data_IF_085259903773
#
_entry.id   IF_085259903773
#
_cell.length_a   1.000
_cell.length_b   1.000
_cell.length_c   1.000
_cell.angle_alpha   90.00
_cell.angle_beta   90.00
_cell.angle_gamma   90.00
#
_symmetry.space_group_name_H-M   'P 1'
#
loop_
_entity.id
_entity.type
_entity.pdbx_description
1 polymer ?
#
# COMPACT_ATOMS: atom_id res chain seq x y z
N UNK A 1 56.81 16.70 -50.08
CA UNK A 1 57.72 15.60 -50.82
C UNK A 1 56.54 14.79 -49.13
N UNK A 2 55.35 13.93 -49.16
CA UNK A 2 55.25 13.33 -50.02
C UNK A 2 56.23 11.61 -50.15
N UNK A 3 55.82 10.46 -49.62
CA UNK A 3 54.40 10.06 -49.72
C UNK A 3 54.54 8.45 -49.40
N UNK A 4 53.12 8.20 -48.85
CA UNK A 4 52.81 6.90 -47.99
C UNK A 4 53.84 4.92 -47.55
N UNK A 5 53.22 4.46 -47.18
CA UNK A 5 52.01 3.04 -47.27
C UNK A 5 52.31 2.59 -45.83
N UNK A 6 51.65 1.50 -45.37
CA UNK A 6 50.55 0.80 -45.73
C UNK A 6 48.97 0.44 -44.84
N UNK A 7 48.23 -0.69 -45.36
CA UNK A 7 46.98 -0.16 -45.06
C UNK A 7 46.04 -0.47 -43.99
N UNK A 8 44.69 -0.09 -44.10
CA UNK A 8 43.41 -0.47 -44.04
C UNK A 8 43.10 -1.90 -42.68
N UNK A 9 42.23 -1.87 -41.80
CA UNK A 9 41.51 -3.26 -40.92
C UNK A 9 40.19 -2.44 -40.09
N UNK A 10 38.98 -2.95 -40.73
CA UNK A 10 38.27 -3.35 -39.58
C UNK A 10 37.22 -1.81 -39.04
N UNK A 11 35.98 -1.27 -39.63
CA UNK A 11 35.10 -0.84 -38.90
C UNK A 11 34.06 -1.86 -37.93
N UNK A 12 34.04 -1.30 -36.90
CA UNK A 12 32.46 -1.74 -36.33
C UNK A 12 32.34 -1.07 -35.16
N UNK A 13 31.53 -0.21 -35.47
CA UNK A 13 30.81 0.23 -34.03
C UNK A 13 29.71 -0.08 -33.37
N UNK A 14 30.13 0.01 -32.26
CA UNK A 14 29.21 -0.36 -30.72
C UNK A 14 28.10 1.16 -30.91
N UNK A 15 27.17 0.54 -30.60
CA UNK A 15 25.97 1.37 -30.85
C UNK A 15 26.24 1.79 -29.41
N UNK A 16 26.21 3.33 -28.68
CA UNK A 16 25.98 3.18 -27.58
C UNK A 16 24.63 2.81 -27.08
N UNK A 17 24.20 1.82 -25.72
CA UNK A 17 22.91 1.40 -25.15
C UNK A 17 22.32 2.76 -24.90
N UNK A 18 21.36 2.86 -25.23
CA UNK A 18 20.46 4.16 -24.56
C UNK A 18 20.36 4.36 -23.19
N UNK A 19 21.35 5.17 -22.61
CA UNK A 19 21.44 5.51 -20.83
C UNK A 19 20.01 5.92 -20.49
N UNK A 20 19.45 4.55 -20.07
CA UNK A 20 17.73 4.98 -19.33
C UNK A 20 18.56 5.76 -18.21
N UNK A 21 17.87 7.01 -18.18
CA UNK A 21 17.53 8.23 -17.15
C UNK A 21 17.13 7.71 -16.01
N UNK A 22 17.78 6.87 -14.96
CA UNK A 22 16.80 6.74 -14.52
C UNK A 22 16.80 7.60 -13.15
N UNK A 23 15.16 8.02 -13.35
CA UNK A 23 15.15 9.39 -12.27
C UNK A 23 15.30 8.81 -11.21
N UNK A 24 15.68 9.76 -9.75
CA UNK A 24 16.36 9.57 -8.70
C UNK A 24 15.42 8.84 -7.88
N UNK A 25 15.65 7.66 -7.31
CA UNK A 25 14.78 7.01 -6.74
C UNK A 25 14.66 7.85 -5.67
N UNK A 26 12.99 8.37 -5.22
CA UNK A 26 13.23 9.23 -3.81
C UNK A 26 13.37 8.49 -2.43
N UNK A 27 15.00 8.91 -2.33
CA UNK A 27 15.32 8.13 -0.66
C UNK A 27 15.14 9.03 0.22
N UNK A 28 13.87 7.97 1.06
CA UNK A 28 12.95 8.99 2.08
C UNK A 28 14.11 9.25 3.10
N UNK A 29 13.38 10.66 3.84
CA UNK A 29 14.19 11.22 4.61
C UNK A 29 14.88 11.38 5.71
N UNK A 30 15.98 11.00 6.60
CA UNK A 30 16.71 10.37 7.01
C UNK A 30 15.48 10.47 8.66
N UNK A 31 14.83 9.64 8.27
CA UNK A 31 13.73 9.63 9.72
C UNK A 31 12.95 8.48 9.86
N UNK A 32 12.28 7.92 8.40
CA UNK A 32 10.83 7.20 8.10
C UNK A 32 11.67 5.65 8.47
N UNK A 33 11.21 5.05 8.83
CA UNK A 33 11.02 3.74 9.55
C UNK A 33 11.04 2.73 8.12
N UNK A 34 12.45 2.17 7.41
CA UNK A 34 11.82 1.04 6.28
C UNK A 34 11.35 0.08 6.64
N UNK A 35 10.57 -0.80 7.51
CA UNK A 35 9.74 -1.80 8.07
C UNK A 35 8.70 -1.00 8.73
N UNK A 36 7.62 -1.37 8.90
CA UNK A 36 6.59 -0.98 9.49
C UNK A 36 5.66 -2.42 9.58
N UNK A 37 4.68 -2.35 10.66
CA UNK A 37 3.96 -3.77 11.46
C UNK A 37 2.44 -2.80 10.87
N UNK A 38 1.85 -3.60 9.45
CA UNK A 38 0.55 -3.68 9.48
C UNK A 38 -0.65 -4.74 9.19
N UNK A 39 0.23 -5.54 10.29
CA UNK A 39 -0.77 -6.69 10.52
C UNK A 39 -0.78 -7.10 12.10
N UNK A 40 -1.74 -7.94 12.80
CA UNK A 40 -1.19 -8.45 14.10
C UNK A 40 -0.12 -9.45 14.25
N UNK A 41 1.31 -9.69 13.25
CA UNK A 41 2.05 -10.55 13.08
C UNK A 41 3.10 -9.93 13.12
N UNK A 42 4.14 -10.46 13.75
CA UNK A 42 5.71 -9.77 13.47
C UNK A 42 6.85 -10.46 12.97
N UNK A 43 6.47 -11.48 11.96
CA UNK A 43 7.17 -12.14 11.57
C UNK A 43 7.64 -10.93 9.92
N UNK A 44 8.83 -11.49 9.87
CA UNK A 44 9.46 -10.78 8.23
C UNK A 44 8.22 -10.80 7.42
N UNK A 45 7.47 -11.86 6.57
CA UNK A 45 6.50 -11.71 5.58
C UNK A 45 5.27 -10.79 6.04
N UNK A 46 5.08 -10.19 7.15
CA UNK A 46 4.14 -9.31 7.29
C UNK A 46 4.71 -7.98 7.47
N UNK A 47 5.85 -7.43 7.51
CA UNK A 47 6.34 -6.44 7.54
C UNK A 47 6.16 -5.45 5.85
N UNK A 48 6.10 -4.36 5.52
CA UNK A 48 5.56 -3.71 4.81
C UNK A 48 6.93 -2.74 4.66
N UNK A 49 7.49 -3.06 3.56
CA UNK A 49 8.73 -2.24 2.87
C UNK A 49 8.52 -1.07 2.49
N UNK A 50 8.70 0.09 3.07
CA UNK A 50 8.02 1.49 2.12
C UNK A 50 9.56 1.58 1.24
N UNK A 51 10.11 1.92 1.46
CA UNK A 51 11.14 1.71 -0.32
C UNK A 51 10.51 0.80 -1.61
N UNK A 52 9.24 0.07 -0.85
CA UNK A 52 8.91 -0.26 -2.58
C UNK A 52 7.38 0.29 -2.37
N UNK A 53 7.36 1.75 -2.30
CA UNK A 53 6.46 2.18 -2.32
C UNK A 53 6.74 3.67 -2.99
N UNK A 54 5.38 4.01 -3.67
CA UNK A 54 5.83 5.81 -4.26
C UNK A 54 5.55 6.83 -2.27
N UNK A 55 6.29 7.66 -2.36
CA UNK A 55 6.16 8.85 -1.47
C UNK A 55 4.77 9.24 -0.94
N UNK A 56 4.03 9.45 -1.99
CA UNK A 56 2.42 9.56 -0.66
C UNK A 56 2.04 8.22 0.31
N UNK A 57 2.03 6.79 -0.79
CA UNK A 57 1.71 5.93 -0.71
C UNK A 57 2.42 5.40 0.63
N UNK A 58 3.48 5.57 0.72
CA UNK A 58 4.29 5.25 2.15
C UNK A 58 4.05 6.35 3.15
N UNK A 59 3.91 7.74 2.44
CA UNK A 59 3.24 8.31 4.34
C UNK A 59 1.70 8.00 4.46
N UNK A 60 0.48 7.93 3.32
CA UNK A 60 -0.64 7.33 3.81
C UNK A 60 -0.45 5.69 4.69
N UNK A 61 0.59 4.79 4.43
CA UNK A 61 1.26 3.41 4.95
C UNK A 61 1.23 3.83 6.31
N UNK A 62 2.59 4.51 6.55
CA UNK A 62 2.76 4.95 8.24
C UNK A 62 1.70 5.66 8.70
N UNK A 63 0.78 6.23 8.14
CA UNK A 63 0.28 7.46 9.02
C UNK A 63 -1.47 6.14 9.51
N UNK A 64 -1.16 5.26 8.36
CA UNK A 64 -2.60 4.37 8.65
C UNK A 64 -2.01 3.07 10.29
N UNK A 65 -0.63 3.41 10.44
CA UNK A 65 -0.17 2.69 11.83
C UNK A 65 -0.81 3.89 13.12
N UNK A 66 -1.37 4.71 13.08
CA UNK A 66 -2.20 5.02 13.90
C UNK A 66 -3.62 5.23 13.76
N UNK A 67 -3.80 4.14 13.21
CA UNK A 67 -5.69 3.82 12.70
C UNK A 67 -6.35 3.20 14.15
N UNK A 68 -7.11 3.43 14.38
CA UNK A 68 -7.69 2.88 15.69
C UNK A 68 -9.39 2.76 15.53
N UNK A 69 -10.12 2.38 16.28
CA UNK A 69 -11.71 2.17 16.18
C UNK A 69 -11.94 2.83 17.26
N UNK A 70 -12.83 3.84 16.95
CA UNK A 70 -13.71 4.79 17.65
C UNK A 70 -14.73 4.27 18.27
N UNK A 71 -15.36 2.67 17.90
CA UNK A 71 -16.87 2.56 18.44
C UNK A 71 -16.69 1.37 18.33
N UNK A 72 -17.72 0.39 19.92
CA UNK A 72 -17.67 -1.12 19.87
C UNK A 72 -19.32 -1.55 18.70
N UNK A 73 -19.45 -0.77 18.11
CA UNK A 73 -20.54 -1.36 16.93
C UNK A 73 -20.15 -1.46 15.53
N UNK A 74 -18.49 -1.30 15.60
CA UNK A 74 -17.89 -1.38 14.31
C UNK A 74 -18.28 -2.16 12.98
N UNK A 75 -18.39 -3.49 13.84
CA UNK A 75 -18.69 -4.66 12.68
C UNK A 75 -19.99 -4.39 12.02
N UNK A 76 -21.03 -3.37 12.51
CA UNK A 76 -22.32 -2.91 11.39
C UNK A 76 -22.43 -1.53 11.12
N UNK A 77 -21.54 -0.67 11.95
CA UNK A 77 -21.43 0.73 11.52
C UNK A 77 -21.16 1.52 10.59
N UNK A 78 -21.89 2.30 9.74
CA UNK A 78 -21.13 2.94 8.46
C UNK A 78 -19.80 3.44 8.52
N UNK A 79 -19.01 2.62 7.78
CA UNK A 79 -17.04 3.04 7.66
C UNK A 79 -16.52 3.65 8.08
N UNK A 80 -16.94 5.05 7.46
CA UNK A 80 -16.25 6.56 7.61
C UNK A 80 -16.39 6.98 9.12
N UNK A 81 -17.25 6.15 9.67
CA UNK A 81 -18.14 6.77 11.13
C UNK A 81 -16.79 5.66 12.10
N UNK A 82 -16.47 4.41 12.13
CA UNK A 82 -15.91 3.43 12.39
C UNK A 82 -14.67 4.14 12.71
N UNK A 83 -13.60 5.24 12.54
CA UNK A 83 -12.09 5.04 12.59
C UNK A 83 -12.06 6.24 12.08
N UNK A 84 -10.36 6.55 13.07
CA UNK A 84 -10.12 7.84 13.39
C UNK A 84 -9.53 8.52 12.01
N UNK A 85 -10.27 8.63 10.93
CA UNK A 85 -10.01 9.32 9.26
C UNK A 85 -9.63 10.65 9.16
N UNK A 86 -9.72 11.29 10.19
CA UNK A 86 -9.55 12.80 10.19
C UNK A 86 -8.41 13.16 10.67
N UNK A 87 -7.85 11.89 11.63
CA UNK A 87 -6.78 12.07 12.75
C UNK A 87 -5.54 11.24 11.43
N UNK A 88 -6.07 10.30 10.99
CA UNK A 88 -5.12 9.75 9.69
C UNK A 88 -4.52 11.09 8.59
N UNK A 89 -5.64 11.43 8.35
CA UNK A 89 -5.21 12.41 7.09
C UNK A 89 -4.66 13.76 7.71
N UNK A 90 -4.75 14.19 9.47
CA UNK A 90 -4.14 15.27 10.27
C UNK A 90 -2.48 14.59 10.05
N UNK A 91 -2.28 13.35 9.91
CA UNK A 91 -1.22 13.00 10.09
C UNK A 91 -0.36 12.62 8.69
N UNK A 92 -1.10 12.35 7.64
CA UNK A 92 -0.40 12.80 6.27
C UNK A 92 0.05 13.60 6.16
N UNK A 93 -0.95 14.81 6.23
CA UNK A 93 -0.10 16.44 6.88
C UNK A 93 1.25 16.59 7.47
N UNK A 94 1.21 15.84 8.55
CA UNK A 94 2.52 16.31 9.68
C UNK A 94 3.14 15.20 8.84
N UNK A 95 3.26 14.33 8.12
CA UNK A 95 4.62 13.19 7.47
C UNK A 95 4.73 14.14 6.12
N UNK A 96 4.42 14.07 5.34
CA UNK A 96 4.12 15.36 3.95
C UNK A 96 5.40 16.33 4.45
N UNK A 97 4.63 17.16 5.47
CA UNK A 97 5.57 18.35 5.66
C UNK A 97 6.58 17.98 6.56
N UNK A 98 7.07 17.34 7.24
CA UNK A 98 8.38 16.54 7.81
C UNK A 98 8.95 16.14 6.81
N UNK A 99 8.48 15.53 5.83
CA UNK A 99 9.80 15.18 4.61
C UNK A 99 9.62 15.90 3.62
N UNK A 100 9.25 17.03 3.65
CA UNK A 100 9.24 18.57 3.10
C UNK A 100 8.79 17.80 1.03
N UNK A 101 7.25 16.51 1.45
CA UNK A 101 7.11 16.45 0.21
C UNK A 101 5.86 17.26 -0.16
N UNK A 102 5.83 17.71 -1.26
CA UNK A 102 4.37 18.32 -1.51
C UNK A 102 3.51 17.10 -2.15
N UNK A 103 2.53 17.01 -1.40
CA UNK A 103 1.00 15.98 -1.65
C UNK A 103 0.57 16.42 -2.22
N UNK A 104 0.33 15.34 -4.10
CA UNK A 104 -0.32 15.79 -4.89
C UNK A 104 -1.91 15.31 -5.01
N UNK A 105 -2.86 15.67 -5.76
CA UNK A 105 -3.86 15.10 -5.42
C UNK A 105 -3.54 13.39 -5.99
N UNK A 106 -4.66 12.52 -4.96
CA UNK A 106 -4.36 11.10 -5.13
C UNK A 106 -5.93 10.43 -4.16
N UNK A 107 -5.73 9.17 -5.19
CA UNK A 107 -7.01 8.43 -4.37
C UNK A 107 -6.43 7.15 -4.15
N UNK A 108 -7.16 6.46 -3.45
CA UNK A 108 -6.91 5.16 -2.69
C UNK A 108 -7.71 4.57 -2.53
N UNK A 109 -8.16 3.45 -3.03
CA UNK A 109 -9.27 2.40 -3.21
C UNK A 109 -9.09 1.80 -1.81
N UNK A 110 -10.40 1.42 -0.83
CA UNK A 110 -10.32 1.39 0.35
C UNK A 110 -11.50 0.12 0.09
N UNK A 111 -11.00 -1.73 0.64
CA UNK A 111 -11.76 -2.71 0.61
C UNK A 111 -12.41 -3.38 1.93
N UNK A 112 -13.52 -2.88 2.77
CA UNK A 112 -13.98 -3.46 3.71
C UNK A 112 -14.54 -4.47 3.66
N UNK A 113 -13.90 -5.92 4.09
CA UNK A 113 -14.34 -6.93 4.04
C UNK A 113 -15.22 -7.06 5.51
N UNK A 114 -16.62 -7.50 5.88
CA UNK A 114 -17.70 -7.85 6.90
C UNK A 114 -18.20 -8.83 6.11
N UNK A 115 -18.41 -10.15 7.82
CA UNK A 115 -18.71 -11.37 7.50
C UNK A 115 -19.26 -11.87 8.73
N UNK A 116 -19.74 -12.52 8.96
CA UNK A 116 -20.41 -13.55 9.53
C UNK A 116 -20.07 -15.03 9.77
N UNK A 117 -19.38 -15.51 10.76
CA UNK A 117 -19.25 -17.12 10.87
C UNK A 117 -20.52 -17.73 10.76
N UNK A 118 -20.78 -18.99 10.45
CA UNK A 118 -21.61 -20.34 10.37
C UNK A 118 -21.41 -20.30 11.83
N UNK A 119 -22.35 -20.66 12.32
CA UNK A 119 -22.56 -20.99 13.84
C UNK A 119 -22.64 -22.37 14.01
N UNK A 120 -21.54 -22.32 15.27
CA UNK A 120 -20.83 -23.92 15.23
C UNK A 120 -19.45 -24.17 14.27
N UNK A 121 -18.74 -23.29 13.09
CA UNK A 121 -17.92 -23.61 12.93
C UNK A 121 -16.82 -24.07 13.61
N UNK A 122 -15.68 -25.21 12.99
CA UNK A 122 -14.54 -24.83 13.66
C UNK A 122 -13.54 -23.41 13.74
N UNK A 123 -12.56 -23.25 15.20
CA UNK A 123 -11.76 -22.10 14.55
C UNK A 123 -10.45 -22.56 14.64
N UNK A 124 -10.46 -23.59 14.52
CA UNK A 124 -8.74 -24.55 14.71
C UNK A 124 -7.70 -24.26 14.22
N UNK A 125 -8.01 -23.86 12.57
CA UNK A 125 -7.53 -23.43 11.88
C UNK A 125 -7.36 -22.34 11.52
N UNK A 126 -7.93 -21.96 12.27
CA UNK A 126 -8.44 -20.32 11.46
C UNK A 126 -7.25 -19.08 11.79
N UNK A 127 -6.37 -18.84 12.88
CA UNK A 127 -5.47 -18.39 12.96
C UNK A 127 -4.15 -18.55 12.18
N UNK A 128 -3.93 -19.89 11.55
CA UNK A 128 -3.02 -20.20 10.44
C UNK A 128 -3.63 -19.22 9.06
N UNK A 129 -4.99 -19.73 8.84
CA UNK A 129 -5.46 -18.98 7.67
C UNK A 129 -5.37 -17.85 7.40
N UNK A 130 -5.88 -16.69 8.62
CA UNK A 130 -5.61 -15.21 8.85
C UNK A 130 -4.27 -15.04 8.28
N UNK A 131 -3.52 -15.88 9.54
CA UNK A 131 -1.57 -15.73 9.46
C UNK A 131 -1.18 -14.78 7.60
N UNK A 132 -2.07 -16.63 6.79
CA UNK A 132 -1.35 -16.47 5.96
C UNK A 132 -2.00 -14.96 4.71
N UNK A 133 -2.85 -15.03 5.07
CA UNK A 133 -3.84 -13.96 4.63
C UNK A 133 -3.09 -12.85 4.73
N UNK A 134 -2.90 -12.19 5.87
CA UNK A 134 -1.80 -10.71 5.98
C UNK A 134 -0.14 -11.13 5.72
N UNK A 135 0.35 -12.95 5.49
CA UNK A 135 1.52 -12.26 4.30
C UNK A 135 0.83 -12.12 2.76
N UNK A 136 0.03 -12.93 2.74
CA UNK A 136 -0.45 -12.64 1.08
C UNK A 136 -0.68 -11.05 0.70
N UNK A 137 -1.28 -10.46 1.56
CA UNK A 137 -1.94 -8.94 1.99
C UNK A 137 -0.64 -7.99 1.82
N UNK A 138 0.51 -8.41 2.67
CA UNK A 138 1.73 -7.04 2.75
C UNK A 138 2.40 -7.43 0.85
N UNK A 139 2.32 -8.88 0.97
CA UNK A 139 3.05 -9.48 -0.20
C UNK A 139 2.54 -9.08 -1.82
N UNK A 140 1.42 -8.35 -1.45
CA UNK A 140 0.69 -7.70 -2.92
C UNK A 140 0.00 -6.48 -3.46
N UNK A 141 0.27 -5.92 -2.31
CA UNK A 141 0.01 -4.55 -1.96
C UNK A 141 -1.43 -4.69 -1.25
N UNK A 142 -2.00 -5.62 -0.54
CA UNK A 142 -2.93 -5.18 -0.10
C UNK A 142 -4.22 -6.10 -0.53
N UNK A 143 -4.17 -7.42 -1.89
CA UNK A 143 -5.01 -8.00 -2.15
C UNK A 143 -4.74 -9.04 -2.03
N UNK A 144 -6.24 -9.64 -1.23
CA UNK A 144 -6.27 -11.17 -0.98
C UNK A 144 -6.84 -12.31 -2.31
N UNK A 145 -6.17 -13.45 -2.51
CA UNK A 145 -6.97 -14.18 -3.48
C UNK A 145 -7.10 -15.49 -2.91
N UNK A 146 -5.84 -16.06 -2.35
CA UNK A 146 -6.08 -17.39 -1.96
C UNK A 146 -6.70 -17.37 -0.59
N UNK A 147 -6.48 -16.09 0.34
CA UNK A 147 -7.19 -16.37 1.70
C UNK A 147 -9.15 -16.52 1.30
N UNK A 148 -9.10 -15.64 0.85
CA UNK A 148 -10.69 -15.36 0.22
C UNK A 148 -11.16 -16.51 0.00
N UNK A 149 -10.72 -17.15 -0.80
CA UNK A 149 -10.75 -18.62 -1.34
C UNK A 149 -11.04 -19.48 -0.58
N UNK A 150 -10.07 -19.74 0.38
CA UNK A 150 -9.90 -20.58 1.37
C UNK A 150 -11.03 -20.52 2.59
N UNK A 151 -11.04 -18.96 2.57
CA UNK A 151 -12.61 -19.13 4.19
C UNK A 151 -14.02 -18.73 4.11
N UNK A 152 -14.05 -18.74 2.13
CA UNK A 152 -15.36 -18.47 1.76
C UNK A 152 -16.81 -19.70 2.06
N UNK A 153 -16.46 -21.12 2.99
CA UNK A 153 -17.08 -21.34 3.40
C UNK A 153 -17.75 -21.59 4.73
N UNK A 154 -16.75 -21.01 5.56
CA UNK A 154 -17.00 -20.10 6.59
C UNK A 154 -17.99 -19.56 7.33
N UNK A 155 -18.15 -18.70 6.22
CA UNK A 155 -18.97 -17.59 6.67
C UNK A 155 -20.53 -17.65 6.23
N UNK A 156 -21.38 -17.29 6.97
CA UNK A 156 -22.99 -17.63 6.74
C UNK A 156 -23.51 -15.91 6.10
N UNK A 157 -22.44 -15.13 5.71
CA UNK A 157 -23.32 -13.33 5.52
C UNK A 157 -21.62 -12.92 5.31
N UNK A 158 -21.67 -12.76 4.00
CA UNK A 158 -20.44 -11.80 4.03
C UNK A 158 -21.02 -10.36 2.75
N UNK A 159 -20.31 -8.98 3.12
CA UNK A 159 -20.70 -7.90 2.59
C UNK A 159 -19.34 -7.18 2.47
N UNK A 160 -18.88 -6.26 0.64
CA UNK A 160 -17.84 -6.15 0.73
C UNK A 160 -18.47 -4.37 0.70
N UNK A 161 -17.38 -3.71 1.63
CA UNK A 161 -18.37 -2.18 1.38
C UNK A 161 -16.62 -1.28 0.68
N UNK A 162 -17.14 -0.80 -0.74
CA UNK A 162 -15.84 -0.35 -1.50
C UNK A 162 -16.36 1.31 -1.34
N UNK A 163 -14.91 1.71 -1.05
CA UNK A 163 -14.55 3.18 -0.78
C UNK A 163 -13.47 3.95 -1.98
N UNK A 164 -13.63 4.80 -2.42
CA UNK A 164 -12.31 5.74 -2.68
C UNK A 164 -12.34 6.93 -1.84
N UNK A 165 -10.81 6.78 -0.83
CA UNK A 165 -10.32 7.87 0.09
C UNK A 165 -9.48 8.88 -1.19
N UNK A 166 -10.11 10.18 -1.40
CA UNK A 166 -9.49 11.01 -2.17
C UNK A 166 -9.02 12.02 -1.44
N UNK A 167 -7.80 12.51 -1.52
CA UNK A 167 -6.54 13.08 -0.92
C UNK A 167 -6.04 14.80 -1.30
N UNK A 168 -6.67 15.93 -1.48
CA UNK A 168 -6.37 16.70 -2.54
C UNK A 168 -5.22 17.28 -1.89
N UNK A 169 -4.73 17.61 -3.41
CA UNK A 169 -3.36 18.56 -2.92
C UNK A 169 -3.14 19.45 -1.98
N UNK A 170 -1.94 19.35 -1.53
CA UNK A 170 -1.38 19.76 -0.14
C UNK A 170 -1.73 19.44 0.92
N UNK A 171 -2.69 17.99 0.93
CA UNK A 171 -3.61 17.91 2.08
C UNK A 171 -4.77 18.54 2.47
N UNK A 172 -5.03 19.25 1.54
CA UNK A 172 -5.56 20.63 1.83
C UNK A 172 -7.08 20.29 2.20
N UNK A 173 -7.86 18.91 1.68
CA UNK A 173 -8.90 18.59 2.14
C UNK A 173 -8.75 17.16 1.86
N UNK A 174 -9.64 16.59 2.38
CA UNK A 174 -10.09 15.02 1.96
C UNK A 174 -11.57 14.66 1.99
N UNK A 175 -12.03 13.70 1.17
CA UNK A 175 -13.21 13.29 0.90
C UNK A 175 -13.25 11.36 0.72
N UNK A 176 -14.44 11.02 1.15
CA UNK A 176 -14.33 9.49 1.07
C UNK A 176 -15.88 9.13 0.70
N UNK A 177 -16.04 8.25 -0.63
CA UNK A 177 -17.39 8.31 -1.51
C UNK A 177 -17.19 6.32 -1.11
N UNK A 178 -18.26 6.44 -1.57
CA UNK A 178 -18.85 5.17 -2.17
C UNK A 178 -18.49 4.78 -3.67
N UNK A 179 -17.44 3.70 -4.05
CA UNK A 179 -17.05 3.29 -5.23
C UNK A 179 -18.38 2.77 -6.33
N UNK A 180 -17.91 3.68 -6.75
CA UNK A 180 -19.58 3.13 -8.19
C UNK A 180 -18.59 3.21 -9.42
N UNK A 181 -18.80 1.63 -10.62
CA UNK A 181 -18.01 1.48 -11.32
C UNK A 181 -18.51 1.50 -12.64
#
# INVERSE_FOLDING_TARGET
MTINDVPSGGKTGFLAAPTLQQEPVDTLPHGAPRHIVMSPYLGKEHLLDLETLDSETGILAEALTNMRCLREDYATAPYLETFNWGEIVDRVRELANARKHHWRDKSFYIVAFRSRYVPGIDHSHLGDLDKAAHAEATASGGFLKEAVKAVRTMYAEWKIDQHELIIRDGVSSWEMIEWTD
#
